data_IF_156876573038
#
_entry.id   IF_156876573038
#
_cell.length_a   1.000
_cell.length_b   1.000
_cell.length_c   1.000
_cell.angle_alpha   90.00
_cell.angle_beta   90.00
_cell.angle_gamma   90.00
#
_symmetry.space_group_name_H-M   'P 1'
#
loop_
_entity.id
_entity.type
_entity.pdbx_description
1 polymer ?
#
# COMPACT_ATOMS: atom_id res chain seq x y z
N UNK A 1 18.83 53.11 -16.68
CA UNK A 1 17.32 53.34 -17.42
C UNK A 1 17.00 51.39 -16.83
N UNK A 2 16.39 51.27 -16.46
CA UNK A 2 15.60 50.01 -15.73
C UNK A 2 14.82 49.54 -17.61
N UNK A 3 15.57 48.51 -18.05
CA UNK A 3 14.58 47.50 -19.31
C UNK A 3 13.28 46.81 -18.51
N UNK A 4 12.13 47.12 -19.26
CA UNK A 4 10.95 46.50 -18.26
C UNK A 4 10.68 45.48 -19.28
N UNK A 5 10.39 44.38 -18.82
CA UNK A 5 10.02 42.96 -19.27
C UNK A 5 8.62 43.31 -20.31
N UNK A 6 8.16 42.86 -21.37
CA UNK A 6 7.39 43.15 -22.20
C UNK A 6 6.29 42.45 -22.04
N UNK A 7 4.92 42.85 -21.68
CA UNK A 7 3.89 41.72 -21.35
C UNK A 7 3.66 40.72 -22.57
N UNK A 8 4.13 41.00 -23.83
CA UNK A 8 4.50 39.61 -24.10
C UNK A 8 5.30 38.69 -24.10
N UNK A 9 6.66 38.77 -23.27
CA UNK A 9 7.75 37.99 -22.95
C UNK A 9 6.76 37.15 -21.83
N UNK A 10 5.87 37.58 -20.81
CA UNK A 10 5.37 37.15 -19.79
C UNK A 10 4.58 36.27 -20.28
N UNK A 11 3.47 36.30 -21.42
CA UNK A 11 2.79 35.87 -21.91
C UNK A 11 2.78 34.12 -22.35
N UNK A 12 4.45 34.33 -23.25
CA UNK A 12 5.00 33.07 -23.76
C UNK A 12 4.99 32.18 -22.61
N UNK A 13 5.75 32.76 -21.60
CA UNK A 13 6.42 32.20 -19.99
C UNK A 13 5.26 31.04 -19.61
N UNK A 14 4.42 31.59 -19.69
CA UNK A 14 3.13 31.17 -19.04
C UNK A 14 2.36 30.11 -19.56
N UNK A 15 2.45 30.59 -21.23
CA UNK A 15 2.16 29.58 -21.93
C UNK A 15 2.74 28.03 -22.44
N UNK A 16 4.21 28.41 -22.21
CA UNK A 16 5.02 27.40 -22.07
C UNK A 16 5.41 26.73 -20.79
N UNK A 17 5.13 27.05 -19.79
CA UNK A 17 4.58 26.82 -18.29
C UNK A 17 3.44 25.98 -18.93
N UNK A 18 2.38 26.09 -18.80
CA UNK A 18 1.43 25.65 -19.08
C UNK A 18 0.93 24.08 -19.51
N UNK A 19 1.61 24.25 -21.03
CA UNK A 19 2.00 23.00 -21.84
C UNK A 19 3.00 22.28 -20.99
N UNK A 20 3.72 22.44 -20.47
CA UNK A 20 4.88 21.53 -19.80
C UNK A 20 4.20 21.20 -18.80
N UNK A 21 3.36 21.63 -18.03
CA UNK A 21 2.69 21.24 -16.65
C UNK A 21 1.92 20.20 -16.87
N UNK A 22 0.76 20.24 -17.68
CA UNK A 22 0.23 19.27 -18.43
C UNK A 22 0.13 18.01 -18.52
N UNK A 23 1.53 17.81 -19.37
CA UNK A 23 2.18 16.91 -19.65
C UNK A 23 2.88 15.95 -18.33
N UNK A 24 3.44 16.66 -17.09
CA UNK A 24 3.85 16.38 -15.98
C UNK A 24 2.83 15.73 -15.02
N UNK A 25 1.58 16.77 -15.19
CA UNK A 25 0.40 16.07 -14.18
C UNK A 25 0.48 14.61 -14.52
N UNK A 26 -0.15 14.11 -15.89
CA UNK A 26 -0.76 13.07 -16.43
C UNK A 26 0.27 12.13 -15.64
N UNK A 27 1.66 12.02 -15.91
CA UNK A 27 2.70 11.32 -15.59
C UNK A 27 2.88 10.83 -14.11
N UNK A 28 2.69 11.98 -13.38
CA UNK A 28 2.65 12.02 -12.00
C UNK A 28 1.56 11.25 -11.47
N UNK A 29 0.38 11.33 -11.86
CA UNK A 29 -0.68 10.52 -11.28
C UNK A 29 -0.55 9.06 -11.13
N UNK A 30 -0.39 8.67 -12.50
CA UNK A 30 0.02 7.07 -12.29
C UNK A 30 1.19 6.49 -11.67
N UNK A 31 2.51 7.57 -11.60
CA UNK A 31 3.27 7.11 -10.37
C UNK A 31 2.75 6.91 -9.07
N UNK A 32 2.10 8.32 -8.62
CA UNK A 32 1.75 8.19 -7.14
C UNK A 32 0.94 6.78 -7.38
N UNK A 33 0.27 6.16 -7.95
CA UNK A 33 -0.57 5.23 -7.91
C UNK A 33 0.62 3.83 -7.72
N UNK A 34 1.08 3.88 -8.68
CA UNK A 34 2.01 2.89 -8.71
C UNK A 34 2.98 2.63 -7.07
N UNK A 35 3.70 4.09 -6.73
CA UNK A 35 3.99 4.24 -5.10
C UNK A 35 2.99 3.78 -4.19
N UNK A 36 1.97 3.98 -4.41
CA UNK A 36 0.28 3.14 -3.58
C UNK A 36 0.62 2.00 -3.24
N UNK A 37 0.41 0.93 -4.79
CA UNK A 37 0.71 0.08 -5.07
C UNK A 37 1.93 -0.76 -3.90
N UNK A 38 2.92 -0.23 -4.24
CA UNK A 38 3.96 -0.83 -4.02
C UNK A 38 4.03 -0.28 -2.25
N UNK A 39 3.51 0.47 -1.82
CA UNK A 39 3.33 0.58 -0.43
C UNK A 39 2.47 -0.48 0.29
N UNK A 40 1.30 -0.38 -0.42
CA UNK A 40 0.67 -2.03 0.09
C UNK A 40 1.59 -3.41 0.11
N UNK A 41 2.18 -2.96 -0.75
CA UNK A 41 3.10 -4.76 -1.13
C UNK A 41 3.94 -4.79 0.23
N UNK A 42 4.94 -3.48 0.53
CA UNK A 42 5.67 -3.67 1.57
C UNK A 42 4.88 -3.74 2.79
N UNK A 43 3.27 -2.97 2.62
CA UNK A 43 3.10 -3.42 4.17
C UNK A 43 2.55 -4.64 4.00
N UNK A 44 2.46 -5.45 3.37
CA UNK A 44 1.76 -6.79 3.49
C UNK A 44 2.96 -7.84 4.00
N UNK A 45 3.95 -7.14 3.55
CA UNK A 45 5.00 -7.97 3.79
C UNK A 45 5.66 -7.75 5.29
N UNK A 46 5.68 -6.32 5.93
CA UNK A 46 5.69 -6.41 6.98
C UNK A 46 4.98 -6.95 8.12
N UNK A 47 3.77 -6.97 7.83
CA UNK A 47 2.33 -7.95 8.41
C UNK A 47 2.87 -9.72 8.17
N UNK A 48 3.22 -9.70 7.42
CA UNK A 48 4.11 -11.27 7.57
C UNK A 48 4.53 -11.70 8.66
N UNK A 49 5.76 -10.87 8.45
CA UNK A 49 6.67 -10.81 9.39
C UNK A 49 6.54 -10.77 10.98
N UNK A 50 5.52 -10.09 11.60
CA UNK A 50 4.78 -9.37 12.33
C UNK A 50 3.83 -10.27 12.67
N UNK A 51 3.19 -11.07 11.77
CA UNK A 51 2.46 -12.38 12.15
C UNK A 51 3.31 -13.58 12.31
N UNK A 52 4.31 -13.78 11.97
CA UNK A 52 5.07 -14.93 11.71
C UNK A 52 5.60 -15.03 13.49
N UNK A 53 6.01 -13.79 14.11
CA UNK A 53 6.60 -12.97 15.68
C UNK A 53 5.74 -13.53 16.35
N UNK A 54 3.94 -13.16 16.30
CA UNK A 54 3.25 -13.33 17.01
C UNK A 54 2.54 -15.03 17.05
N UNK A 55 2.65 -15.70 15.96
CA UNK A 55 2.28 -16.99 15.95
C UNK A 55 3.28 -17.81 17.16
N UNK A 56 4.63 -17.34 16.76
CA UNK A 56 5.78 -18.21 17.63
C UNK A 56 5.64 -17.98 19.07
N UNK A 57 4.92 -17.13 19.68
CA UNK A 57 4.64 -16.65 21.10
C UNK A 57 3.26 -16.94 21.22
N UNK A 58 2.60 -18.01 20.95
CA UNK A 58 1.67 -18.58 21.38
C UNK A 58 0.07 -18.24 20.68
N UNK A 59 -0.22 -17.14 20.56
CA UNK A 59 -1.72 -16.69 19.19
C UNK A 59 -1.50 -15.76 18.62
N UNK A 60 -1.84 -16.00 16.89
CA UNK A 60 -2.21 -15.23 16.33
C UNK A 60 -4.16 -14.60 16.71
N UNK A 61 -3.73 -13.82 18.19
CA UNK A 61 -5.29 -13.37 18.12
C UNK A 61 -5.91 -12.67 17.03
N UNK A 62 -7.28 -12.11 17.10
CA UNK A 62 -8.07 -11.89 15.90
C UNK A 62 -7.62 -10.58 15.86
N UNK A 63 -6.66 -9.79 16.45
CA UNK A 63 -6.05 -8.33 16.42
C UNK A 63 -4.33 -8.82 15.81
N UNK A 64 -4.61 -8.37 14.40
CA UNK A 64 -3.31 -7.87 13.69
C UNK A 64 -2.42 -7.12 14.00
N UNK A 65 -1.16 -7.92 14.33
CA UNK A 65 0.11 -6.80 14.57
C UNK A 65 -0.10 -5.50 14.26
N UNK A 66 0.01 -4.47 15.22
CA UNK A 66 -0.42 -3.55 15.02
C UNK A 66 0.40 -2.56 13.32
N UNK A 67 -0.96 -2.23 12.86
CA UNK A 67 -0.43 -2.13 11.46
C UNK A 67 -0.25 -0.68 11.42
N UNK A 68 0.48 0.08 11.16
CA UNK A 68 1.06 1.49 11.22
C UNK A 68 -0.43 2.30 11.33
N UNK A 69 -1.23 2.91 11.85
CA UNK A 69 -2.54 3.75 11.73
C UNK A 69 -2.45 5.08 11.26
N UNK A 70 -1.02 5.34 10.71
CA UNK A 70 -0.88 6.63 9.67
C UNK A 70 -0.62 6.03 8.35
N UNK A 71 -1.34 6.16 7.20
CA UNK A 71 -0.56 5.99 5.48
C UNK A 71 -0.99 4.03 5.33
N UNK A 72 -2.03 3.72 6.46
CA UNK A 72 -2.31 2.45 5.60
C UNK A 72 -2.61 2.46 4.58
N UNK A 73 -2.05 1.44 3.77
CA UNK A 73 -2.79 1.01 2.39
C UNK A 73 -3.61 -0.43 2.30
N UNK A 74 -3.66 -1.37 3.43
CA UNK A 74 -4.30 -2.09 3.81
C UNK A 74 -5.39 -1.56 5.04
N UNK A 75 -6.53 -2.57 4.39
CA UNK A 75 -7.88 -2.38 4.70
C UNK A 75 -7.60 -2.42 6.64
N UNK A 76 -8.25 -1.91 7.14
CA UNK A 76 -8.23 -1.40 8.11
C UNK A 76 -8.80 -3.11 9.19
N UNK A 77 -8.29 -3.94 9.43
CA UNK A 77 -8.57 -5.42 9.70
C UNK A 77 -9.05 -5.33 11.16
N UNK A 78 -10.25 -4.83 11.51
CA UNK A 78 -10.75 -4.78 12.44
C UNK A 78 -11.69 -5.86 12.51
N UNK A 79 -11.20 -7.53 12.80
CA UNK A 79 -11.30 -8.35 12.44
C UNK A 79 -11.37 -9.50 11.55
N UNK A 80 -10.51 -9.81 11.36
CA UNK A 80 -10.38 -11.04 10.01
C UNK A 80 -11.70 -12.32 10.47
N UNK A 81 -12.87 -11.93 9.44
CA UNK A 81 -13.69 -12.92 9.61
C UNK A 81 -12.79 -13.95 8.47
N UNK A 82 -12.61 -14.93 9.59
CA UNK A 82 -12.13 -16.28 8.75
C UNK A 82 -12.95 -17.06 8.13
N UNK A 83 -12.76 -16.48 6.78
CA UNK A 83 -13.10 -17.25 5.46
C UNK A 83 -12.11 -18.47 5.22
N UNK A 84 -12.31 -19.91 5.77
CA UNK A 84 -11.39 -21.17 5.51
C UNK A 84 -9.77 -20.93 6.13
N UNK A 85 -9.66 -20.41 6.69
CA UNK A 85 -7.93 -19.90 7.50
C UNK A 85 -7.58 -21.23 8.68
N UNK A 86 -6.94 -21.90 8.31
CA UNK A 86 -6.56 -22.91 9.33
C UNK A 86 -5.01 -21.80 10.24
N UNK A 87 -5.51 -22.07 11.52
CA UNK A 87 -4.54 -20.89 12.25
C UNK A 87 -4.06 -21.39 13.69
N UNK A 88 -3.37 -22.99 13.06
CA UNK A 88 -2.44 -23.77 14.13
C UNK A 88 -1.24 -23.13 14.08
N UNK A 89 -0.95 -22.16 15.89
CA UNK A 89 -0.08 -21.59 15.85
C UNK A 89 1.53 -22.80 16.77
N UNK A 90 0.82 -23.82 16.69
CA UNK A 90 1.82 -24.80 16.80
C UNK A 90 2.59 -24.51 18.43
N UNK A 91 3.22 -25.42 19.06
CA UNK A 91 4.01 -25.11 20.29
C UNK A 91 5.34 -25.02 19.38
N UNK A 92 6.00 -23.68 20.15
CA UNK A 92 6.96 -23.22 19.09
C UNK A 92 7.62 -23.04 17.62
N UNK A 93 6.26 -22.20 17.29
CA UNK A 93 6.83 -21.67 15.46
C UNK A 93 6.50 -22.09 14.89
N UNK A 94 6.30 -23.48 14.52
CA UNK A 94 5.88 -24.27 13.69
C UNK A 94 4.03 -24.08 12.50
N UNK A 95 3.86 -23.31 12.94
CA UNK A 95 2.63 -22.59 13.39
C UNK A 95 1.88 -22.50 11.75
N UNK A 96 1.10 -23.13 10.71
CA UNK A 96 0.46 -22.29 9.74
C UNK A 96 -0.80 -21.47 10.11
N UNK A 97 -0.31 -20.24 9.61
CA UNK A 97 -1.50 -19.71 9.15
C UNK A 97 -1.67 -18.98 7.70
N UNK A 98 -2.95 -18.33 7.56
CA UNK A 98 -3.22 -18.31 6.15
C UNK A 98 -4.44 -16.65 6.60
N UNK A 99 -4.25 -15.59 5.83
CA UNK A 99 -5.10 -14.93 5.28
C UNK A 99 -5.10 -13.53 4.62
N UNK A 100 -6.36 -13.00 3.70
CA UNK A 100 -6.53 -12.74 2.93
C UNK A 100 -6.79 -10.81 3.27
N UNK A 101 -5.54 -9.74 3.14
CA UNK A 101 -6.18 -8.08 3.15
C UNK A 101 -6.07 -7.83 2.00
N UNK A 102 -7.18 -6.70 1.94
CA UNK A 102 -7.63 -6.18 0.69
C UNK A 102 -6.57 -4.46 0.94
N UNK A 103 -6.06 -3.97 -0.12
CA UNK A 103 -5.73 -2.25 -0.28
C UNK A 103 -6.85 -1.74 -0.26
N UNK A 104 -6.98 -0.27 0.36
CA UNK A 104 -7.66 0.86 0.57
C UNK A 104 -6.85 1.75 0.05
N UNK A 105 -7.48 2.44 -0.22
CA UNK A 105 -7.57 4.07 -0.73
C UNK A 105 -6.07 4.04 -2.15
N UNK A 106 -6.20 2.80 -2.62
CA UNK A 106 -5.86 2.63 -4.35
C UNK A 106 -7.10 3.40 -5.03
N UNK A 107 -6.65 3.33 -6.04
CA UNK A 107 -7.77 3.75 -7.45
C UNK A 107 -8.46 2.27 -8.36
N UNK A 108 -7.04 1.44 -8.39
CA UNK A 108 -6.97 -0.23 -9.02
C UNK A 108 -8.14 -0.56 -7.59
N UNK A 109 -9.28 -1.31 -8.07
CA UNK A 109 -10.02 -2.22 -6.99
C UNK A 109 -10.00 -3.61 -7.00
N UNK A 110 -9.78 -4.72 -6.34
CA UNK A 110 -9.48 -5.71 -6.09
C UNK A 110 -7.99 -6.07 -5.52
N UNK A 111 -7.30 -5.22 -5.40
CA UNK A 111 -6.16 -5.57 -5.01
C UNK A 111 -6.11 -6.57 -3.41
N UNK A 112 -5.65 -7.80 -3.75
CA UNK A 112 -5.64 -8.20 -1.85
C UNK A 112 -4.35 -8.70 -2.28
N UNK A 113 -3.88 -9.21 -0.86
CA UNK A 113 -2.65 -9.89 -0.74
C UNK A 113 -3.35 -10.82 0.31
N UNK A 114 -3.08 -11.97 -0.13
CA UNK A 114 -2.79 -13.12 0.97
C UNK A 114 -1.52 -13.95 1.35
N UNK A 115 -1.56 -13.27 2.90
CA UNK A 115 -0.26 -13.81 3.82
C UNK A 115 -0.66 -14.88 4.43
N UNK A 116 0.82 -15.51 4.34
CA UNK A 116 0.91 -17.14 5.00
C UNK A 116 2.16 -17.13 5.70
N UNK A 117 2.62 -18.16 6.42
CA UNK A 117 3.91 -18.60 7.11
C UNK A 117 4.69 -18.36 6.21
N UNK A 118 4.94 -18.66 4.92
CA UNK A 118 5.63 -19.21 3.91
C UNK A 118 6.04 -17.58 3.24
N UNK A 119 5.00 -17.01 2.97
CA UNK A 119 5.04 -16.04 2.15
C UNK A 119 3.88 -14.52 1.95
N UNK A 120 4.01 -13.84 1.05
CA UNK A 120 2.89 -12.91 0.73
C UNK A 120 2.44 -13.09 -0.76
N UNK A 121 1.52 -13.64 -1.21
CA UNK A 121 0.98 -13.60 -2.93
C UNK A 121 0.19 -12.72 -2.61
N UNK A 122 0.07 -11.71 -3.94
CA UNK A 122 -0.63 -10.71 -4.43
C UNK A 122 -1.67 -11.33 -5.63
N UNK A 123 -2.55 -10.32 -5.63
CA UNK A 123 -3.97 -10.22 -6.68
C UNK A 123 -3.76 -9.47 -7.47
N UNK A 124 -3.81 -9.65 -8.66
CA UNK A 124 -3.14 -8.25 -9.71
C UNK A 124 -4.53 -7.49 -9.49
N UNK A 125 -3.13 -6.08 -9.65
CA UNK A 125 -4.06 -4.62 -9.53
C UNK A 125 -3.55 -4.01 -11.21
#
# INVERSE_FOLDING_TARGET
>A
MKKGFTLIELLIVIAIIGILASIVLVSLSSAREKAKITSFKAQAHSLQAASVLACDSAVLSNTVPANPTTNSYLAATRGFTYGTSTTDCGAMGSGNFQFTVAAVNLAAPGCTATVTDEGVTFSPC
#
